data_IF_003286099690
#
_entry.id   IF_003286099690
#
_cell.length_a   1.000
_cell.length_b   1.000
_cell.length_c   1.000
_cell.angle_alpha   90.00
_cell.angle_beta   90.00
_cell.angle_gamma   90.00
#
_symmetry.space_group_name_H-M   'P 1'
#
loop_
_entity.id
_entity.type
_entity.pdbx_description
1 polymer ?
#
# COMPACT_ATOMS: atom_id res chain seq x y z
N UNK A 1 25.04 -9.16 -12.29
CA UNK A 1 24.22 -9.82 -11.66
C UNK A 1 22.78 -10.93 -12.53
N UNK A 2 22.55 -12.16 -12.02
CA UNK A 2 21.52 -12.78 -12.75
C UNK A 2 20.84 -12.45 -12.23
N UNK A 3 19.67 -12.61 -13.14
CA UNK A 3 17.99 -12.55 -13.03
C UNK A 3 17.50 -13.12 -11.52
N UNK A 4 17.06 -12.20 -11.05
CA UNK A 4 16.68 -12.59 -9.20
C UNK A 4 15.47 -12.35 -9.17
N UNK A 5 14.49 -13.15 -9.39
CA UNK A 5 12.99 -13.33 -9.16
C UNK A 5 12.55 -13.65 -7.84
N UNK A 6 11.14 -13.07 -7.09
CA UNK A 6 10.94 -12.91 -6.10
C UNK A 6 9.20 -12.54 -6.19
N UNK A 7 8.31 -13.31 -5.27
CA UNK A 7 7.15 -12.83 -5.10
C UNK A 7 6.85 -11.56 -3.96
N UNK A 8 6.27 -10.64 -4.25
CA UNK A 8 6.21 -9.55 -3.53
C UNK A 8 4.35 -10.01 -2.58
N UNK A 9 3.93 -10.05 -1.36
CA UNK A 9 2.94 -10.27 -0.56
C UNK A 9 2.91 -8.91 0.21
N UNK A 10 2.09 -8.11 0.37
CA UNK A 10 1.88 -7.27 1.68
C UNK A 10 0.63 -7.13 2.38
N UNK A 11 0.48 -6.52 3.58
CA UNK A 11 -0.61 -5.92 3.79
C UNK A 11 -1.82 -7.36 4.22
N UNK A 12 -1.33 -8.68 4.59
CA UNK A 12 -2.07 -9.60 4.45
C UNK A 12 -3.32 -9.75 5.69
N UNK A 13 -2.73 -8.63 6.78
CA UNK A 13 -3.96 -8.42 7.96
C UNK A 13 -4.69 -9.76 8.13
N UNK A 14 -3.92 -10.74 8.35
CA UNK A 14 -4.54 -12.23 8.81
C UNK A 14 -4.95 -12.11 9.70
N UNK A 15 -6.44 -12.62 9.79
CA UNK A 15 -7.01 -12.99 11.08
C UNK A 15 -7.10 -14.57 10.94
N UNK A 16 -7.39 -14.88 12.42
CA UNK A 16 -7.49 -16.00 12.56
C UNK A 16 -8.84 -16.27 13.01
N UNK A 17 -9.57 -17.06 11.83
CA UNK A 17 -11.22 -17.34 12.26
C UNK A 17 -11.63 -17.85 13.20
N UNK A 18 -10.93 -18.55 14.38
CA UNK A 18 -11.52 -19.12 15.79
C UNK A 18 -11.34 -17.89 16.91
N UNK A 19 -10.86 -16.59 16.26
CA UNK A 19 -10.85 -15.38 17.31
C UNK A 19 -12.32 -14.68 16.47
N UNK A 20 -13.60 -15.37 15.82
CA UNK A 20 -14.84 -14.84 15.18
C UNK A 20 -14.65 -14.47 14.55
N UNK A 21 -15.17 -14.32 13.49
CA UNK A 21 -15.65 -13.77 12.17
C UNK A 21 -16.86 -13.54 11.75
N UNK A 22 -18.17 -13.10 12.62
CA UNK A 22 -19.40 -13.06 12.46
C UNK A 22 -19.93 -12.85 13.18
N UNK A 23 -21.14 -12.44 13.68
CA UNK A 23 -22.27 -11.82 14.28
C UNK A 23 -22.39 -10.07 14.48
N UNK A 24 -22.92 -9.62 15.05
CA UNK A 24 -23.36 -7.81 15.29
C UNK A 24 -21.96 -7.12 15.46
N UNK A 25 -21.48 -7.58 16.70
CA UNK A 25 -20.16 -6.81 16.99
C UNK A 25 -18.91 -6.85 16.18
N UNK A 26 -19.04 -7.86 14.93
CA UNK A 26 -18.13 -8.27 14.01
C UNK A 26 -18.45 -7.18 12.77
N UNK A 27 -19.81 -7.43 12.77
CA UNK A 27 -20.23 -6.94 11.54
C UNK A 27 -19.91 -5.02 11.45
N UNK A 28 -20.11 -4.55 12.68
CA UNK A 28 -20.60 -3.08 13.22
C UNK A 28 -18.94 -2.71 12.84
N UNK A 29 -17.97 -3.39 13.56
CA UNK A 29 -16.32 -3.36 13.33
C UNK A 29 -15.95 -3.23 11.82
N UNK A 30 -16.59 -3.84 10.89
CA UNK A 30 -16.20 -4.30 9.29
C UNK A 30 -16.45 -3.08 8.78
N UNK A 31 -17.75 -2.80 8.67
CA UNK A 31 -18.40 -1.06 8.59
C UNK A 31 -16.70 -0.49 8.32
N UNK A 32 -16.22 -0.26 8.58
CA UNK A 32 -15.01 0.87 9.19
C UNK A 32 -13.62 0.46 8.34
N UNK A 33 -13.87 -0.98 8.16
CA UNK A 33 -12.34 -1.63 7.39
C UNK A 33 -12.67 -1.55 5.96
N UNK A 34 -11.33 -1.70 5.30
CA UNK A 34 -11.21 -1.61 3.91
C UNK A 34 -11.01 -2.67 3.70
N UNK A 35 -10.37 -3.88 4.06
CA UNK A 35 -10.20 -5.62 3.76
C UNK A 35 -11.09 -6.13 4.92
N UNK A 36 -11.47 -7.38 3.85
CA UNK A 36 -11.84 -8.89 4.61
C UNK A 36 -11.54 -9.52 5.20
N UNK A 37 -11.35 -9.25 6.60
CA UNK A 37 -11.20 -10.23 8.21
C UNK A 37 -11.49 -11.56 7.83
N UNK A 38 -12.81 -11.72 7.71
CA UNK A 38 -13.61 -12.91 7.82
C UNK A 38 -12.75 -13.66 6.54
N UNK A 39 -12.31 -13.50 5.39
CA UNK A 39 -11.95 -14.14 4.36
C UNK A 39 -10.23 -14.08 4.29
N UNK A 40 -9.87 -13.43 5.45
CA UNK A 40 -7.99 -13.40 5.35
C UNK A 40 -7.29 -14.66 5.23
N UNK A 41 -7.06 -15.28 6.19
CA UNK A 41 -7.31 -16.48 6.14
C UNK A 41 -7.12 -17.66 5.07
N UNK A 42 -8.78 -17.66 4.22
CA UNK A 42 -8.25 -18.30 3.17
C UNK A 42 -7.75 -17.80 1.46
N UNK A 43 -7.92 -16.21 1.82
CA UNK A 43 -7.15 -15.77 0.68
C UNK A 43 -5.86 -15.81 0.75
N UNK A 44 -4.80 -15.75 1.98
CA UNK A 44 -3.67 -16.18 2.10
C UNK A 44 -3.20 -17.42 2.17
N UNK A 45 -3.78 -18.66 2.26
CA UNK A 45 -4.18 -19.86 1.62
C UNK A 45 -4.13 -19.98 0.19
N UNK A 46 -5.40 -19.45 -0.37
CA UNK A 46 -5.04 -19.79 -1.61
C UNK A 46 -3.94 -18.89 -2.46
N UNK A 47 -3.52 -18.02 -2.21
CA UNK A 47 -2.13 -17.61 -3.00
C UNK A 47 -0.71 -17.87 -2.32
N UNK A 48 -0.80 -18.57 -1.18
CA UNK A 48 0.26 -19.34 -0.53
C UNK A 48 0.50 -20.86 -1.34
N UNK A 49 -0.40 -21.18 -1.82
CA UNK A 49 -1.04 -22.50 -2.15
C UNK A 49 -0.01 -22.26 -4.05
N UNK A 50 -0.56 -21.30 -4.76
CA UNK A 50 -0.84 -20.80 -6.00
C UNK A 50 1.39 -20.34 -5.89
N UNK A 51 1.52 -19.92 -5.08
CA UNK A 51 2.91 -19.42 -5.07
C UNK A 51 4.13 -20.77 -4.46
N UNK A 52 3.62 -21.71 -3.78
CA UNK A 52 4.33 -22.77 -3.56
C UNK A 52 4.72 -23.58 -4.38
N UNK A 53 3.26 -23.63 -5.46
CA UNK A 53 3.36 -24.85 -6.71
C UNK A 53 4.74 -23.98 -8.02
N UNK A 54 4.37 -22.73 -7.62
CA UNK A 54 5.91 -21.95 -8.45
C UNK A 54 7.13 -23.00 -8.87
N UNK A 55 7.66 -23.31 -9.26
CA UNK A 55 9.46 -24.01 -8.84
C UNK A 55 10.30 -23.16 -9.37
N UNK A 56 9.94 -21.88 -10.33
CA UNK A 56 10.88 -21.16 -10.93
C UNK A 56 11.31 -20.28 -9.82
N UNK A 57 10.71 -19.61 -9.02
CA UNK A 57 10.98 -18.30 -7.62
C UNK A 57 10.68 -19.19 -6.59
N UNK A 58 11.88 -18.70 -5.77
CA UNK A 58 12.39 -19.37 -4.35
C UNK A 58 12.21 -18.18 -2.96
N UNK A 59 11.82 -17.41 -3.80
CA UNK A 59 11.40 -16.23 -2.55
C UNK A 59 10.70 -15.47 -2.89
N UNK A 60 9.84 -15.42 -1.20
CA UNK A 60 8.82 -14.76 -0.88
C UNK A 60 9.07 -12.77 0.09
N UNK A 61 8.76 -11.93 -0.17
CA UNK A 61 9.48 -10.58 0.50
C UNK A 61 7.34 -10.32 0.81
N UNK A 62 7.36 -10.22 2.22
CA UNK A 62 6.40 -9.47 3.36
C UNK A 62 6.33 -8.16 3.70
N UNK A 63 6.79 -7.09 3.48
CA UNK A 63 7.05 -5.83 4.17
C UNK A 63 5.66 -4.89 5.16
N UNK A 64 5.08 -6.16 5.77
CA UNK A 64 5.03 -5.60 7.23
C UNK A 64 3.09 -5.72 7.04
N UNK A 65 2.36 -5.76 8.32
CA UNK A 65 0.97 -5.85 8.19
C UNK A 65 0.41 -6.99 8.14
N UNK A 66 1.32 -8.40 8.61
CA UNK A 66 1.07 -9.55 8.46
C UNK A 66 0.21 -9.76 9.21
N UNK A 67 -0.26 -9.60 10.50
CA UNK A 67 -1.61 -9.67 11.22
C UNK A 67 -2.62 -9.00 11.32
N UNK A 68 -3.52 -8.99 11.58
CA UNK A 68 -4.74 -7.61 11.87
C UNK A 68 -4.41 -7.05 12.62
N UNK A 69 -4.38 -7.08 13.46
CA UNK A 69 -4.22 -6.44 14.77
C UNK A 69 -3.31 -6.62 16.21
N UNK A 70 -2.56 -7.72 15.82
CA UNK A 70 -1.29 -8.23 16.44
C UNK A 70 -2.39 -9.28 17.63
N UNK A 71 -2.97 -9.55 16.79
CA UNK A 71 -3.47 -11.25 18.06
C UNK A 71 -2.46 -12.23 17.87
N UNK A 72 -2.34 -12.67 18.94
CA UNK A 72 -1.20 -13.65 19.10
C UNK A 72 -1.54 -15.40 18.32
N UNK A 73 -2.66 -15.37 18.54
CA UNK A 73 -3.58 -16.44 17.62
C UNK A 73 -3.68 -16.23 15.81
N UNK A 74 -3.68 -15.08 15.84
CA UNK A 74 -3.73 -14.39 14.23
C UNK A 74 -2.10 -14.94 13.51
N UNK A 75 -1.02 -14.61 14.54
CA UNK A 75 0.02 -14.51 14.17
C UNK A 75 1.20 -15.94 14.39
N UNK A 76 0.70 -17.04 15.37
CA UNK A 76 0.87 -18.53 15.18
C UNK A 76 -0.14 -19.31 13.87
N UNK A 77 -1.63 -18.98 13.42
CA UNK A 77 -1.67 -19.15 12.15
C UNK A 77 -1.38 -19.12 10.97
N UNK A 78 -0.66 -17.22 10.95
CA UNK A 78 -0.10 -17.04 9.79
C UNK A 78 1.20 -17.60 9.51
N UNK A 79 2.25 -17.84 10.68
CA UNK A 79 3.23 -18.22 11.04
C UNK A 79 3.22 -20.18 10.23
N UNK A 80 2.18 -21.04 10.80
CA UNK A 80 2.31 -22.31 9.55
C UNK A 80 1.60 -21.87 8.89
N UNK A 81 0.98 -21.07 8.01
CA UNK A 81 0.92 -20.46 6.33
C UNK A 81 2.12 -20.31 5.73
N UNK A 82 3.23 -19.63 6.28
CA UNK A 82 4.58 -19.49 6.61
C UNK A 82 5.37 -20.51 6.31
N UNK A 83 5.58 -21.50 7.29
CA UNK A 83 5.94 -22.45 7.22
C UNK A 83 5.46 -23.72 6.09
N UNK A 84 4.59 -23.77 5.49
CA UNK A 84 4.11 -24.59 4.23
C UNK A 84 4.64 -24.06 3.19
N UNK A 85 4.69 -22.71 2.71
CA UNK A 85 5.68 -22.06 1.91
C UNK A 85 6.79 -22.23 1.77
N UNK A 86 7.28 -22.46 3.13
CA UNK A 86 9.08 -22.61 3.52
C UNK A 86 9.45 -24.48 3.30
N UNK A 87 8.33 -25.21 3.68
CA UNK A 87 8.29 -26.79 3.24
C UNK A 87 8.02 -26.81 1.49
N UNK A 88 7.44 -26.15 1.31
CA UNK A 88 7.94 -25.66 -0.35
C UNK A 88 8.81 -25.36 -1.06
N UNK A 89 9.92 -25.02 -0.29
CA UNK A 89 11.02 -24.99 -0.70
C UNK A 89 11.47 -23.28 -0.77
N UNK A 90 10.64 -22.71 -0.47
CA UNK A 90 10.48 -20.93 -0.42
C UNK A 90 11.47 -20.60 0.87
N UNK A 91 12.07 -19.39 0.30
CA UNK A 91 13.01 -18.46 1.00
C UNK A 91 11.72 -17.56 1.28
N UNK A 92 11.91 -17.15 2.64
CA UNK A 92 10.99 -15.69 3.01
C UNK A 92 11.48 -14.82 4.14
N UNK A 93 11.45 -13.59 3.64
CA UNK A 93 11.82 -12.22 3.94
C UNK A 93 10.63 -11.51 4.66
N UNK A 94 10.31 -10.78 6.13
CA UNK A 94 9.21 -10.39 6.70
C UNK A 94 9.96 -9.11 7.20
N UNK A 95 8.88 -7.99 7.45
CA UNK A 95 9.13 -6.95 8.52
C UNK A 95 7.61 -6.87 8.80
N UNK A 96 7.88 -6.42 10.05
CA UNK A 96 6.88 -6.16 10.97
C UNK A 96 6.21 -4.67 10.68
N UNK A 97 5.00 -4.39 10.59
CA UNK A 97 4.21 -3.07 10.89
C UNK A 97 3.22 -2.66 12.23
N UNK A 98 2.97 -1.79 11.88
CA UNK A 98 2.27 -1.18 13.24
C UNK A 98 0.84 -1.58 13.42
N UNK A 99 0.41 -2.77 12.49
CA UNK A 99 -0.85 -3.45 12.97
C UNK A 99 0.02 -5.37 13.49
N UNK A 100 1.10 -5.65 13.41
CA UNK A 100 1.66 -6.32 14.11
C UNK A 100 1.81 -6.84 16.06
N UNK A 101 1.79 -5.46 16.23
CA UNK A 101 2.05 -5.42 17.96
C UNK A 101 0.82 -4.56 18.58
N UNK A 102 0.21 -5.42 19.53
CA UNK A 102 -0.64 -4.52 20.45
C UNK A 102 -0.85 -5.80 21.26
N UNK A 103 -0.51 -5.16 22.59
CA UNK A 103 -0.78 -6.29 23.42
C UNK A 103 -1.85 -6.53 24.12
N UNK A 104 -2.89 -6.03 23.81
CA UNK A 104 -4.50 -5.97 23.71
C UNK A 104 -5.59 -5.77 22.37
N UNK A 105 -5.36 -6.59 22.38
CA UNK A 105 -5.89 -6.99 20.77
C UNK A 105 -7.38 -7.71 20.95
N UNK A 106 -8.21 -8.03 19.67
CA UNK A 106 -9.46 -8.24 19.78
C UNK A 106 -10.04 -9.44 19.28
N UNK A 107 -10.70 -10.16 19.64
CA UNK A 107 -11.81 -11.17 19.28
C UNK A 107 -13.47 -10.92 19.53
N UNK A 108 -14.09 -11.64 18.55
CA UNK A 108 -15.29 -11.67 18.19
C UNK A 108 -16.54 -13.02 19.23
N UNK A 109 -16.84 -12.54 20.36
CA UNK A 109 -17.24 -13.97 21.04
C UNK A 109 -19.08 -13.20 21.14
N UNK A 110 -20.32 -14.34 20.77
CA UNK A 110 -21.05 -13.22 21.24
C UNK A 110 -22.04 -12.55 21.20
N UNK A 111 -21.58 -12.19 20.04
CA UNK A 111 -21.85 -10.51 19.45
C UNK A 111 -21.53 -9.60 20.37
N UNK A 112 -20.29 -9.57 20.73
CA UNK A 112 -19.72 -8.85 21.76
C UNK A 112 -18.33 -9.06 21.30
N UNK A 113 -17.53 -7.43 20.97
CA UNK A 113 -16.12 -7.07 21.03
C UNK A 113 -15.36 -7.35 22.61
N UNK A 114 -13.93 -8.65 22.55
CA UNK A 114 -13.68 -9.02 23.79
C UNK A 114 -12.19 -8.82 23.68
N UNK A 115 -11.23 -8.24 24.79
CA UNK A 115 -10.00 -8.37 25.08
C UNK A 115 -9.60 -9.60 24.64
N UNK A 116 -8.20 -9.98 24.18
CA UNK A 116 -7.79 -11.17 23.80
C UNK A 116 -5.91 -10.61 23.74
N UNK A 117 -5.28 -11.65 24.44
CA UNK A 117 -3.77 -11.38 23.92
C UNK A 117 -2.97 -11.15 22.57
N UNK A 118 -2.53 -10.11 22.99
CA UNK A 118 -1.47 -9.46 21.49
C UNK A 118 -0.16 -9.89 21.89
N UNK A 119 0.51 -9.87 20.98
CA UNK A 119 1.93 -9.27 20.70
C UNK A 119 2.52 -8.17 21.15
N UNK A 120 3.49 -8.15 21.72
CA UNK A 120 4.60 -6.90 21.93
C UNK A 120 5.42 -6.78 21.43
N UNK A 121 6.17 -5.84 20.96
CA UNK A 121 7.20 -5.30 20.12
C UNK A 121 8.03 -5.97 20.49
N UNK A 122 8.60 -6.72 21.57
CA UNK A 122 9.86 -7.60 21.30
C UNK A 122 9.38 -8.45 21.05
N UNK A 123 8.77 -9.84 21.04
CA UNK A 123 8.60 -10.98 20.67
C UNK A 123 8.59 -10.91 19.09
N UNK A 124 7.95 -9.87 18.55
CA UNK A 124 7.46 -10.28 17.01
C UNK A 124 9.24 -11.27 16.40
N UNK A 125 10.71 -10.59 16.71
CA UNK A 125 11.96 -11.33 16.02
C UNK A 125 11.72 -12.87 16.19
N UNK A 126 11.40 -13.22 17.11
CA UNK A 126 11.65 -14.75 17.89
C UNK A 126 10.34 -15.58 17.11
N UNK A 127 9.25 -14.41 17.07
CA UNK A 127 7.84 -15.22 16.17
C UNK A 127 8.25 -15.75 15.16
N UNK A 128 8.89 -14.35 14.32
CA UNK A 128 9.46 -14.71 12.90
C UNK A 128 10.74 -15.01 12.24
N UNK A 129 11.38 -15.69 13.66
CA UNK A 129 12.97 -15.25 13.58
C UNK A 129 13.22 -16.19 12.19
N UNK A 130 12.48 -16.94 11.62
CA UNK A 130 12.78 -18.00 10.36
C UNK A 130 12.39 -17.18 8.93
N UNK A 131 11.85 -16.61 8.67
CA UNK A 131 11.62 -15.27 8.00
C UNK A 131 12.42 -13.95 7.77
N UNK A 132 13.75 -14.44 7.92
CA UNK A 132 14.66 -13.01 7.86
C UNK A 132 15.54 -12.90 9.10
N UNK A 133 15.40 -12.90 10.37
CA UNK A 133 15.99 -12.67 11.51
C UNK A 133 16.98 -13.39 11.60
N UNK A 134 16.94 -14.71 11.84
CA UNK A 134 18.16 -15.65 11.57
C UNK A 134 19.25 -16.03 10.88
N UNK A 135 19.07 -15.51 10.05
CA UNK A 135 19.47 -15.10 8.80
C UNK A 135 19.93 -13.67 8.51
N UNK A 136 20.12 -13.02 9.27
CA UNK A 136 20.46 -11.76 9.25
C UNK A 136 21.46 -11.17 9.69
N UNK A 137 22.75 -10.62 8.81
CA UNK A 137 23.93 -10.30 8.58
C UNK A 137 23.77 -9.21 10.09
N UNK A 138 23.07 -8.22 9.47
CA UNK A 138 22.92 -7.09 11.22
C UNK A 138 21.97 -6.84 11.43
N UNK A 139 22.09 -6.59 12.39
CA UNK A 139 20.15 -6.39 13.13
C UNK A 139 20.11 -4.69 13.91
N UNK A 140 19.01 -3.71 13.48
CA UNK A 140 19.28 -2.72 14.23
C UNK A 140 18.16 -3.14 15.93
N UNK A 141 18.46 -3.41 16.97
CA UNK A 141 17.59 -3.79 18.16
C UNK A 141 16.80 -3.02 18.38
N UNK A 142 16.78 -1.37 18.04
CA UNK A 142 15.59 -0.80 18.14
C UNK A 142 14.42 -0.96 17.39
N UNK A 143 14.44 -0.92 16.28
CA UNK A 143 13.28 -0.80 15.48
C UNK A 143 13.07 -2.26 14.53
N UNK A 144 13.94 -2.84 14.64
CA UNK A 144 13.69 -4.41 14.18
C UNK A 144 14.20 -4.51 12.99
N UNK A 145 14.47 -3.60 12.44
CA UNK A 145 15.43 -3.56 10.82
C UNK A 145 16.49 -4.70 10.88
N UNK A 146 16.87 -4.61 9.78
CA UNK A 146 18.11 -5.93 9.72
C UNK A 146 18.22 -6.00 8.39
N UNK A 147 19.46 -6.74 7.76
CA UNK A 147 20.11 -7.01 6.67
C UNK A 147 19.99 -8.55 6.34
N UNK A 148 19.52 -9.16 5.05
CA UNK A 148 19.81 -10.32 5.02
C UNK A 148 20.60 -10.41 3.61
N UNK A 149 21.35 -11.87 3.33
CA UNK A 149 21.63 -12.02 1.60
C UNK A 149 20.47 -12.96 1.21
N UNK A 150 20.25 -12.47 0.00
CA UNK A 150 19.38 -13.09 -0.61
C UNK A 150 19.79 -14.36 -1.65
N UNK A 151 20.62 -14.03 -1.91
CA UNK A 151 21.85 -14.70 -3.02
C UNK A 151 23.41 -14.33 -3.18
N UNK A 152 23.55 -14.69 -3.98
CA UNK A 152 25.54 -14.19 -4.34
C UNK A 152 25.13 -13.06 -5.41
N UNK A 153 25.79 -12.16 -4.60
CA UNK A 153 25.75 -10.41 -5.10
C UNK A 153 24.64 -9.87 -4.64
N UNK A 154 23.36 -10.34 -3.89
CA UNK A 154 22.39 -9.56 -3.69
C UNK A 154 21.73 -9.50 -2.34
N UNK A 155 21.81 -8.61 -1.50
CA UNK A 155 21.58 -8.44 -0.10
C UNK A 155 19.68 -7.95 -0.08
N UNK A 156 19.11 -8.12 0.85
CA UNK A 156 18.03 -7.09 1.87
C UNK A 156 17.85 -6.09 2.73
N UNK A 157 17.99 -5.25 2.44
CA UNK A 157 17.79 -3.92 3.63
C UNK A 157 16.18 -3.81 3.84
N UNK A 158 15.96 -4.70 5.26
CA UNK A 158 14.76 -4.62 5.87
C UNK A 158 14.76 -3.10 6.61
N UNK A 159 14.04 -2.05 6.11
CA UNK A 159 13.92 -1.10 7.08
C UNK A 159 12.40 -1.19 7.84
N UNK A 160 12.52 -0.97 8.73
CA UNK A 160 11.27 -1.11 9.97
C UNK A 160 10.88 0.29 10.53
N UNK A 161 10.37 1.29 10.26
CA UNK A 161 10.14 2.53 10.32
C UNK A 161 8.63 2.49 11.40
N UNK A 162 8.39 1.73 11.69
CA UNK A 162 6.77 1.74 12.87
C UNK A 162 7.28 0.55 13.98
N UNK A 163 8.31 1.18 14.68
CA UNK A 163 8.92 0.34 15.87
C UNK A 163 8.57 1.34 17.02
N UNK A 164 8.29 0.50 17.94
CA UNK A 164 8.02 0.92 19.44
C UNK A 164 9.05 1.90 19.98
N UNK A 165 8.74 2.99 20.27
CA UNK A 165 9.48 4.74 21.16
C UNK A 165 10.02 5.45 19.82
N UNK A 166 9.80 4.62 18.67
CA UNK A 166 10.46 5.75 17.06
C UNK A 166 9.07 6.77 16.86
N UNK A 167 9.49 7.52 16.18
CA UNK A 167 8.25 8.39 15.47
C UNK A 167 8.07 7.67 14.58
N UNK A 168 6.12 6.74 14.15
CA UNK A 168 6.02 5.42 13.12
C UNK A 168 6.05 6.60 11.73
N UNK A 169 6.18 6.22 11.26
CA UNK A 169 6.59 6.79 10.05
C UNK A 169 7.68 7.47 9.26
N UNK A 170 8.77 7.05 9.86
CA UNK A 170 10.63 8.15 9.99
C UNK A 170 11.44 6.84 9.71
N UNK A 171 12.13 7.65 9.24
CA UNK A 171 14.03 7.12 9.06
C UNK A 171 14.31 8.19 10.06
N UNK A 172 14.60 8.24 11.11
CA UNK A 172 15.65 9.35 12.02
C UNK A 172 16.83 9.59 11.75
N UNK A 173 17.61 9.97 11.77
CA UNK A 173 18.94 10.48 12.22
C UNK A 173 19.92 8.95 12.54
N UNK A 174 19.37 8.57 13.98
CA UNK A 174 20.49 7.12 14.26
C UNK A 174 19.67 5.90 13.13
N UNK A 175 18.58 6.02 12.78
CA UNK A 175 18.68 4.65 11.76
C UNK A 175 19.52 4.75 10.15
N UNK A 176 19.33 5.80 10.04
CA UNK A 176 19.71 6.77 8.74
C UNK A 176 21.20 6.32 8.54
N UNK A 177 21.93 6.52 9.74
CA UNK A 177 23.15 6.38 10.28
C UNK A 177 23.62 4.88 9.44
N UNK A 178 22.50 3.96 10.78
CA UNK A 178 22.96 2.12 10.68
C UNK A 178 22.57 2.24 9.07
N UNK A 179 21.63 2.39 8.41
CA UNK A 179 21.60 1.94 7.23
C UNK A 179 22.91 2.75 6.09
N UNK A 180 23.33 3.50 6.29
CA UNK A 180 24.41 4.14 5.87
C UNK A 180 25.46 2.81 5.66
N UNK A 181 26.01 2.51 6.93
CA UNK A 181 27.00 1.33 7.29
C UNK A 181 26.75 0.33 6.81
N UNK A 182 25.03 -0.50 6.79
CA UNK A 182 24.73 -1.59 6.35
C UNK A 182 25.00 -1.42 4.58
N UNK A 183 24.83 0.04 3.77
CA UNK A 183 24.86 -0.16 2.44
C UNK A 183 26.61 -0.26 1.94
N UNK A 184 27.50 0.39 2.99
CA UNK A 184 29.04 0.40 3.06
C UNK A 184 29.71 -0.70 2.77
N UNK A 185 29.30 -1.24 3.86
CA UNK A 185 29.54 -2.56 3.87
C UNK A 185 28.70 -3.61 2.88
N UNK A 186 27.47 -3.79 2.39
CA UNK A 186 27.32 -4.19 0.82
C UNK A 186 27.86 -3.70 -0.34
N UNK A 187 28.24 -2.55 -0.55
CA UNK A 187 29.32 -1.91 -1.47
C UNK A 187 30.67 -2.61 -1.45
N UNK A 188 31.48 -2.65 -0.25
CA UNK A 188 32.55 -3.24 -0.03
C UNK A 188 32.68 -5.02 -0.51
N UNK A 189 31.25 -5.21 -0.29
CA UNK A 189 30.86 -7.24 -0.47
C UNK A 189 30.73 -7.10 -1.72
N UNK A 190 31.11 -5.92 -2.76
CA UNK A 190 30.26 -6.17 -4.12
C UNK A 190 28.95 -5.98 -4.18
N UNK A 191 27.92 -6.48 -3.40
CA UNK A 191 26.54 -6.54 -3.30
C UNK A 191 25.77 -5.54 -4.03
N UNK A 192 25.16 -5.78 -4.87
CA UNK A 192 23.46 -4.94 -4.68
C UNK A 192 22.53 -4.61 -4.04
N UNK A 193 21.70 -3.99 -3.48
CA UNK A 193 20.85 -4.19 -2.72
C UNK A 193 19.36 -3.93 -3.05
N UNK A 194 18.31 -4.42 -2.58
CA UNK A 194 17.06 -4.14 -2.45
C UNK A 194 16.88 -3.97 -0.86
N UNK A 195 15.57 -2.64 -1.12
CA UNK A 195 14.99 -2.33 0.37
C UNK A 195 13.73 -2.67 0.33
N UNK A 196 13.21 -3.35 1.32
CA UNK A 196 11.55 -3.23 1.96
C UNK A 196 11.84 -2.40 3.03
N UNK A 197 10.54 -1.64 3.00
CA UNK A 197 9.89 -0.74 3.73
C UNK A 197 8.40 -0.67 3.89
N UNK A 198 7.79 -0.62 5.56
CA UNK A 198 6.07 -0.75 4.90
C UNK A 198 5.64 0.27 4.59
N UNK A 199 6.07 1.50 4.89
CA UNK A 199 5.42 2.76 4.70
C UNK A 199 5.71 3.15 2.97
N UNK A 200 5.03 3.16 1.93
CA UNK A 200 5.87 3.88 0.94
C UNK A 200 6.89 5.07 1.20
N UNK A 201 8.08 4.98 0.28
CA UNK A 201 9.25 6.33 0.31
C UNK A 201 8.25 7.33 -0.55
N UNK A 202 7.95 7.03 -1.50
CA UNK A 202 8.04 7.83 -2.39
C UNK A 202 6.31 8.16 -2.56
N UNK A 203 5.55 8.77 -2.13
CA UNK A 203 3.98 9.17 -2.12
C UNK A 203 3.63 8.04 -3.11
N UNK A 204 3.00 6.86 -3.02
CA UNK A 204 2.43 5.96 -3.99
C UNK A 204 0.75 6.92 -5.26
N UNK A 205 0.75 8.06 -4.93
CA UNK A 205 0.01 8.97 -5.88
C UNK A 205 0.11 10.75 -5.50
N UNK A 206 0.14 11.35 -6.25
CA UNK A 206 0.67 12.86 -6.02
C UNK A 206 -0.04 13.56 -4.61
N UNK A 207 -1.46 13.33 -4.72
CA UNK A 207 -1.93 13.82 -3.59
C UNK A 207 -1.69 13.41 -2.07
N UNK A 208 -1.16 12.46 -1.89
CA UNK A 208 -0.74 11.33 -0.90
C UNK A 208 0.48 12.41 -0.44
N UNK A 209 1.16 13.34 -1.04
CA UNK A 209 2.08 14.03 -0.55
C UNK A 209 1.74 14.54 0.33
N UNK A 210 0.46 15.39 0.60
CA UNK A 210 0.12 16.17 1.73
C UNK A 210 -0.70 15.52 2.47
N UNK A 211 -0.65 14.01 2.67
CA UNK A 211 -1.71 13.36 3.76
C UNK A 211 -0.64 12.86 4.66
N UNK A 212 -0.31 12.84 5.88
CA UNK A 212 1.09 12.52 6.90
C UNK A 212 1.13 11.34 6.69
N UNK A 213 0.30 10.15 7.05
CA UNK A 213 0.45 9.04 7.31
C UNK A 213 0.18 8.11 5.70
N UNK A 214 0.44 8.91 4.44
CA UNK A 214 0.43 8.22 3.65
C UNK A 214 1.77 7.46 2.86
N UNK A 215 2.47 7.66 3.24
CA UNK A 215 4.17 8.01 3.06
C UNK A 215 4.97 7.79 4.47
N UNK A 216 5.99 7.96 4.46
CA UNK A 216 7.09 8.16 5.23
C UNK A 216 7.14 9.83 5.16
N UNK A 217 7.46 10.22 6.59
CA UNK A 217 7.64 11.59 6.36
C UNK A 217 8.55 12.60 6.25
N UNK A 218 9.78 12.05 6.44
CA UNK A 218 11.02 12.51 5.95
C UNK A 218 11.56 11.46 4.23
N UNK A 219 10.70 11.57 3.39
CA UNK A 219 10.36 10.26 2.28
C UNK A 219 11.75 10.97 1.35
N UNK A 220 11.74 12.31 1.20
CA UNK A 220 12.70 12.94 0.13
C UNK A 220 14.22 12.87 0.70
N UNK A 221 14.69 12.90 2.20
CA UNK A 221 15.74 12.31 2.72
C UNK A 221 16.09 11.21 2.49
N UNK A 222 14.89 10.12 2.88
CA UNK A 222 15.28 8.66 2.84
C UNK A 222 15.54 8.49 1.24
N UNK A 223 14.74 8.79 0.25
CA UNK A 223 14.92 8.16 -0.87
C UNK A 223 16.17 8.57 -1.24
N UNK A 224 16.40 10.00 -0.46
CA UNK A 224 18.36 10.47 -1.53
C UNK A 224 19.25 9.90 -0.99
N UNK A 225 18.82 9.22 0.47
CA UNK A 225 20.10 8.56 1.04
C UNK A 225 20.18 6.89 0.55
N UNK A 226 19.24 6.59 0.13
CA UNK A 226 19.14 5.25 -0.43
C UNK A 226 19.33 4.91 -1.88
N UNK A 227 18.81 5.88 -2.57
CA UNK A 227 19.59 5.99 -3.82
C UNK A 227 20.93 6.77 -4.00
N UNK A 228 21.42 7.88 -3.59
CA UNK A 228 22.78 7.73 -3.51
C UNK A 228 23.92 6.92 -2.99
N UNK A 229 23.40 5.88 -2.17
CA UNK A 229 23.97 4.95 -1.45
C UNK A 229 24.09 3.76 -2.75
N UNK A 230 23.08 3.68 -3.92
CA UNK A 230 23.01 2.77 -4.99
C UNK A 230 22.28 1.81 -4.36
N UNK A 231 20.88 2.06 -3.50
CA UNK A 231 19.74 1.37 -3.94
C UNK A 231 18.65 1.60 -4.89
N UNK A 232 18.50 0.96 -5.96
CA UNK A 232 17.45 1.22 -7.16
C UNK A 232 15.84 0.71 -7.22
N UNK A 233 15.86 -0.23 -5.98
CA UNK A 233 14.45 -0.58 -5.57
C UNK A 233 14.01 -0.58 -4.61
N UNK A 234 13.09 -0.38 -3.75
CA UNK A 234 12.76 -0.52 -2.65
C UNK A 234 10.75 -1.03 -3.36
N UNK A 235 10.30 -1.48 -2.12
CA UNK A 235 8.80 -2.78 -1.60
C UNK A 235 8.18 -1.81 -0.41
N UNK A 236 7.36 -1.38 -0.82
CA UNK A 236 6.35 -0.96 0.31
C UNK A 236 4.79 -1.62 -0.19
N UNK A 237 4.24 -1.09 1.07
CA UNK A 237 2.33 -1.44 1.03
C UNK A 237 2.12 -0.50 2.08
N UNK A 238 1.37 -0.49 3.10
CA UNK A 238 0.46 0.26 3.62
C UNK A 238 -0.89 0.62 3.49
N UNK A 239 -0.25 1.66 2.01
CA UNK A 239 -1.50 2.05 1.66
C UNK A 239 -2.59 1.29 0.57
N UNK A 240 -2.43 0.31 0.52
CA UNK A 240 -3.14 -0.79 -0.15
C UNK A 240 -3.43 -0.38 -1.78
N UNK A 241 -2.65 0.12 -1.76
CA UNK A 241 -2.42 1.08 -3.45
C UNK A 241 -1.49 -0.10 -4.18
N UNK A 242 -2.05 -0.13 -6.01
CA UNK A 242 -0.80 -0.53 -6.36
C UNK A 242 -0.21 0.70 -7.15
N UNK A 243 0.97 0.99 -7.10
CA UNK A 243 1.31 2.43 -7.61
C UNK A 243 3.31 1.92 -7.59
N UNK A 244 3.82 2.24 -8.85
CA UNK A 244 5.28 1.99 -9.42
C UNK A 244 5.82 3.42 -9.16
N UNK A 245 6.66 4.19 -8.70
CA UNK A 245 7.07 5.69 -8.57
C UNK A 245 8.24 5.69 -8.78
N UNK A 246 8.88 6.41 -9.41
CA UNK A 246 10.40 6.76 -9.35
C UNK A 246 10.64 8.52 -9.26
N UNK A 247 12.13 8.37 -8.04
CA UNK A 247 12.42 9.67 -7.77
C UNK A 247 13.91 9.86 -8.02
N UNK A 248 14.55 10.79 -8.56
CA UNK A 248 15.85 10.99 -9.28
C UNK A 248 16.31 12.18 -8.57
N UNK A 249 17.61 11.70 -7.51
CA UNK A 249 17.85 12.82 -6.78
C UNK A 249 18.42 14.09 -7.77
N UNK A 250 19.35 15.03 -6.81
CA UNK A 250 20.11 16.05 -7.28
C UNK A 250 21.26 15.49 -8.05
N UNK A 251 21.82 14.23 -7.57
CA UNK A 251 23.08 13.67 -8.48
C UNK A 251 22.75 12.82 -9.31
N UNK A 252 21.45 12.74 -10.08
CA UNK A 252 20.95 11.83 -10.69
C UNK A 252 21.30 10.14 -10.88
N UNK A 253 20.58 9.85 -9.00
CA UNK A 253 20.72 8.68 -9.21
C UNK A 253 19.49 8.25 -9.20
N UNK A 254 18.35 7.38 -9.30
CA UNK A 254 17.07 7.00 -9.18
C UNK A 254 17.09 5.54 -8.40
N UNK A 255 15.96 6.22 -7.28
CA UNK A 255 15.32 4.91 -6.60
C UNK A 255 13.95 4.66 -6.82
N UNK A 256 13.19 3.38 -7.45
CA UNK A 256 12.24 3.01 -7.75
C UNK A 256 11.44 2.59 -6.59
N UNK A 257 9.93 2.87 -6.09
CA UNK A 257 9.07 2.28 -5.11
C UNK A 257 8.28 1.75 -6.00
N UNK A 258 8.24 0.79 -5.29
CA UNK A 258 6.89 -0.38 -5.92
C UNK A 258 5.69 -0.92 -4.96
N UNK A 259 4.98 0.31 -4.35
CA UNK A 259 4.04 0.64 -3.65
C UNK A 259 3.00 -0.62 -3.68
N UNK A 260 2.76 -1.62 -3.04
CA UNK A 260 1.94 -3.17 -3.40
C UNK A 260 0.15 -3.23 -2.58
N UNK A 261 -0.47 -3.18 -3.25
CA UNK A 261 -2.01 -3.69 -2.59
C UNK A 261 -2.13 -4.51 -1.47
N UNK A 262 -3.15 -3.96 -0.76
CA UNK A 262 -3.12 -5.35 0.17
C UNK A 262 -3.89 -6.47 -0.28
N UNK A 263 -3.54 -7.58 0.32
CA UNK A 263 -3.93 -9.25 -0.61
C UNK A 263 -5.41 -9.31 -0.15
N UNK A 264 -6.08 -8.78 1.17
CA UNK A 264 -6.90 -8.93 1.86
C UNK A 264 -8.12 -7.76 1.45
N UNK A 265 -7.85 -7.07 0.61
CA UNK A 265 -9.05 -5.59 0.38
C UNK A 265 -8.62 -5.60 -1.55
N UNK A 266 -9.88 -4.78 -1.96
CA UNK A 266 -9.27 -4.28 -3.05
C UNK A 266 -8.20 -2.96 -3.11
N UNK A 267 -7.07 -3.43 -4.14
CA UNK A 267 -7.40 -4.34 -5.06
C UNK A 267 -6.47 -5.72 -4.87
N UNK A 268 -7.47 -6.65 -4.44
CA UNK A 268 -6.71 -7.57 -3.69
C UNK A 268 -5.50 -8.27 -5.14
N UNK A 269 -4.45 -8.23 -4.84
CA UNK A 269 -3.14 -8.46 -5.74
C UNK A 269 -2.05 -8.45 -4.82
N UNK A 270 -1.16 -9.81 -5.53
CA UNK A 270 0.29 -9.89 -5.30
C UNK A 270 1.28 -9.58 -6.55
N UNK A 271 2.42 -9.58 -6.53
CA UNK A 271 3.58 -9.10 -7.64
C UNK A 271 4.40 -10.61 -7.79
N UNK A 272 5.12 -10.29 -9.07
CA UNK A 272 5.51 -11.40 -9.78
C UNK A 272 6.93 -10.27 -10.11
N UNK A 273 8.60 -10.15 -9.41
CA UNK A 273 9.17 -9.56 -9.61
C UNK A 273 10.13 -9.86 -9.93
N UNK A 274 11.25 -9.46 -11.07
CA UNK A 274 12.40 -10.23 -11.11
C UNK A 274 13.46 -8.79 -11.36
N UNK A 275 14.51 -8.89 -11.22
CA UNK A 275 15.65 -7.65 -10.52
C UNK A 275 17.15 -8.47 -11.03
N UNK A 276 17.57 -7.72 -12.08
CA UNK A 276 19.29 -8.08 -12.40
C UNK A 276 20.04 -7.18 -12.16
N UNK A 277 19.65 -5.87 -11.81
CA UNK A 277 20.73 -4.93 -11.47
C UNK A 277 20.58 -3.39 -11.99
N UNK A 278 20.14 -4.01 -13.38
CA UNK A 278 19.85 -2.61 -14.04
C UNK A 278 18.58 -2.98 -14.78
N UNK A 279 17.34 -3.75 -14.54
CA UNK A 279 16.13 -3.97 -15.06
C UNK A 279 15.57 -4.52 -14.01
N UNK A 280 13.94 -3.60 -13.90
CA UNK A 280 13.41 -4.50 -12.75
C UNK A 280 11.83 -4.87 -13.63
N UNK A 281 11.38 -6.06 -14.00
CA UNK A 281 10.22 -6.39 -14.61
C UNK A 281 9.37 -6.67 -13.56
N UNK A 282 7.83 -6.43 -13.31
CA UNK A 282 6.86 -6.22 -12.22
C UNK A 282 5.61 -6.60 -13.24
N UNK A 283 5.08 -8.13 -12.42
CA UNK A 283 3.45 -8.11 -13.03
C UNK A 283 2.84 -8.59 -11.48
N UNK A 284 1.88 -8.41 -11.90
CA UNK A 284 0.65 -7.71 -10.90
C UNK A 284 -0.45 -9.14 -11.13
N UNK A 285 -0.68 -9.96 -10.00
CA UNK A 285 -1.13 -11.06 -10.17
C UNK A 285 -2.73 -10.95 -8.96
N UNK A 286 -3.81 -11.25 -9.96
CA UNK A 286 -4.76 -11.04 -9.10
C UNK A 286 -5.10 -12.36 -8.10
N UNK A 287 -5.65 -12.23 -6.76
CA UNK A 287 -5.87 -13.36 -5.93
C UNK A 287 -6.66 -14.02 -6.61
N UNK A 288 -6.43 -15.67 -6.72
CA UNK A 288 -6.88 -16.62 -6.79
C UNK A 288 -8.25 -16.58 -5.97
N UNK A 289 -9.42 -16.92 -7.46
CA UNK A 289 -11.33 -17.67 -6.87
C UNK A 289 -10.71 -18.63 -5.91
N UNK A 290 -11.20 -18.48 -4.79
CA UNK A 290 -11.37 -19.84 -3.61
C UNK A 290 -13.00 -19.90 -3.47
N UNK A 291 -13.97 -19.27 -3.68
CA UNK A 291 -15.23 -19.10 -3.04
C UNK A 291 -15.97 -20.13 -4.08
N UNK A 292 -16.88 -21.11 -3.44
CA UNK A 292 -17.51 -21.97 -4.07
C UNK A 292 -19.08 -20.98 -3.92
N UNK A 293 -19.39 -20.44 -5.48
CA UNK A 293 -20.57 -19.72 -5.45
C UNK A 293 -20.85 -17.96 -4.79
N UNK A 294 -19.82 -17.43 -5.28
CA UNK A 294 -19.47 -16.00 -4.85
C UNK A 294 -20.65 -14.99 -5.68
N UNK A 295 -21.76 -15.97 -6.30
CA UNK A 295 -22.89 -14.92 -7.19
C UNK A 295 -22.12 -15.19 -8.75
N UNK A 296 -22.68 -13.78 -9.71
CA UNK A 296 -22.45 -13.55 -10.95
C UNK A 296 -21.00 -12.81 -11.03
N UNK A 297 -20.58 -12.58 -10.23
CA UNK A 297 -19.46 -11.44 -10.12
C UNK A 297 -17.85 -12.38 -9.65
N UNK A 298 -16.78 -11.84 -10.21
CA UNK A 298 -15.66 -12.11 -9.72
C UNK A 298 -15.00 -11.62 -8.30
N UNK A 299 -14.55 -12.29 -7.62
CA UNK A 299 -13.55 -11.78 -6.79
C UNK A 299 -13.02 -10.50 -6.44
N UNK A 300 -12.56 -10.08 -7.36
CA UNK A 300 -12.04 -8.53 -8.03
C UNK A 300 -13.46 -7.45 -7.30
N UNK A 301 -14.32 -8.05 -8.49
CA UNK A 301 -15.38 -6.98 -8.89
C UNK A 301 -16.26 -6.49 -7.20
N UNK A 302 -16.05 -7.95 -6.47
CA UNK A 302 -16.49 -8.00 -5.53
C UNK A 302 -15.95 -7.35 -4.21
N UNK A 303 -14.99 -7.17 -4.18
CA UNK A 303 -14.40 -6.46 -3.17
C UNK A 303 -13.50 -4.63 -3.83
N UNK A 304 -13.83 -4.46 -5.08
CA UNK A 304 -14.07 -3.29 -5.75
C UNK A 304 -15.32 -2.50 -5.14
N UNK A 305 -16.33 -2.99 -5.50
CA UNK A 305 -17.69 -3.16 -4.75
C UNK A 305 -17.96 -2.45 -3.55
N UNK A 306 -17.08 -3.38 -2.72
CA UNK A 306 -17.25 -3.18 -1.23
C UNK A 306 -16.58 -2.24 -1.07
N UNK A 307 -14.85 -1.40 -1.56
CA UNK A 307 -14.50 -1.05 -1.30
C UNK A 307 -14.84 0.43 -1.70
N UNK A 308 -15.58 0.67 -2.87
CA UNK A 308 -16.47 1.69 -3.26
C UNK A 308 -17.65 2.30 -2.26
N UNK A 309 -18.14 1.12 -2.36
CA UNK A 309 -19.18 1.42 -0.73
C UNK A 309 -18.54 2.06 0.83
N UNK A 310 -17.14 1.56 1.08
CA UNK A 310 -16.40 1.88 2.33
C UNK A 310 -16.26 3.45 1.96
N UNK A 311 -15.33 3.84 0.76
CA UNK A 311 -15.35 5.45 0.34
C UNK A 311 -16.36 5.97 0.50
N UNK A 312 -17.80 5.58 -0.12
CA UNK A 312 -18.99 6.36 -0.39
C UNK A 312 -19.79 6.67 1.33
N UNK A 313 -19.26 5.21 2.32
CA UNK A 313 -20.08 5.40 3.72
C UNK A 313 -18.43 6.46 4.55
N UNK A 314 -17.22 6.70 4.51
CA UNK A 314 -16.62 7.41 4.68
C UNK A 314 -17.05 8.92 4.14
N UNK A 315 -17.47 9.36 3.12
CA UNK A 315 -17.86 10.28 2.22
C UNK A 315 -19.08 11.01 3.42
N UNK A 316 -20.12 10.17 3.55
CA UNK A 316 -21.42 10.76 4.11
C UNK A 316 -20.89 10.45 5.83
N UNK A 317 -19.98 9.96 6.01
CA UNK A 317 -19.40 10.12 7.47
C UNK A 317 -18.55 11.66 7.48
N UNK A 318 -17.98 12.11 7.02
CA UNK A 318 -18.12 13.96 7.05
C UNK A 318 -19.22 14.65 7.29
N UNK A 319 -20.54 14.10 6.75
CA UNK A 319 -21.80 14.61 7.21
C UNK A 319 -22.54 14.23 8.19
N UNK A 320 -21.94 13.16 9.41
CA UNK A 320 -22.65 13.06 10.19
C UNK A 320 -22.67 13.68 11.68
N UNK A 321 -23.73 13.67 11.80
CA UNK A 321 -24.42 14.58 13.57
C UNK A 321 -25.59 15.27 13.34
N UNK A 322 -25.88 15.56 14.28
CA UNK A 322 -27.28 16.54 14.55
C UNK A 322 -27.66 17.43 14.07
N UNK A 323 -26.61 18.24 13.10
CA UNK A 323 -26.98 19.88 12.83
C UNK A 323 -27.95 19.51 12.12
N UNK A 324 -28.46 20.48 10.89
CA UNK A 324 -29.43 20.72 10.01
C UNK A 324 -28.59 20.48 8.51
N UNK A 325 -27.71 21.48 8.66
CA UNK A 325 -26.25 21.79 7.52
C UNK A 325 -25.84 20.35 7.33
N UNK A 326 -25.66 19.60 8.00
CA UNK A 326 -25.26 18.23 8.10
C UNK A 326 -25.86 17.64 7.60
N UNK A 327 -27.02 17.33 7.63
CA UNK A 327 -28.61 16.64 7.15
C UNK A 327 -28.68 17.08 5.76
N UNK A 328 -28.95 18.45 5.32
CA UNK A 328 -28.72 19.06 4.31
C UNK A 328 -27.54 18.74 3.18
N UNK A 329 -26.45 18.12 3.59
CA UNK A 329 -25.23 18.03 3.00
C UNK A 329 -25.12 16.73 2.96
N UNK A 330 -25.38 15.99 3.63
CA UNK A 330 -25.48 14.13 3.48
C UNK A 330 -26.84 13.96 2.33
N UNK A 331 -27.91 14.71 2.35
CA UNK A 331 -28.97 14.52 1.65
C UNK A 331 -28.64 15.12 -0.42
N UNK A 332 -28.07 16.43 -0.23
CA UNK A 332 -27.44 16.92 -1.54
C UNK A 332 -25.74 16.34 -2.15
N UNK A 333 -25.28 15.72 -1.24
CA UNK A 333 -23.76 14.57 -2.10
C UNK A 333 -24.49 13.47 -2.45
N UNK A 334 -25.55 12.83 -1.94
CA UNK A 334 -26.03 11.78 -2.00
C UNK A 334 -26.87 11.27 -3.42
N UNK A 335 -27.40 13.03 -3.25
CA UNK A 335 -28.70 12.98 -4.57
C UNK A 335 -28.61 13.63 -5.99
N UNK A 336 -27.41 14.72 -5.72
CA UNK A 336 -26.92 15.63 -6.95
C UNK A 336 -25.84 14.68 -7.66
N UNK A 337 -26.31 14.83 -9.30
CA UNK A 337 -25.46 13.84 -10.82
C UNK A 337 -24.42 14.95 -10.88
N UNK A 338 -23.56 14.17 -11.53
CA UNK A 338 -22.51 15.17 -11.98
C UNK A 338 -22.65 16.41 -13.04
N UNK A 339 -23.80 15.82 -14.04
CA UNK A 339 -24.32 17.09 -14.67
C UNK A 339 -24.76 17.68 -13.66
N UNK A 340 -25.76 17.61 -12.42
CA UNK A 340 -26.63 18.48 -11.88
C UNK A 340 -25.08 19.41 -10.92
N UNK A 341 -23.62 19.34 -10.37
CA UNK A 341 -22.83 19.41 -10.38
C UNK A 341 -21.87 20.38 -11.25
N UNK A 342 -22.23 19.67 -12.14
CA UNK A 342 -21.94 20.80 -13.12
C UNK A 342 -22.34 21.88 -13.94
N UNK A 343 -23.98 21.97 -13.77
CA UNK A 343 -24.95 23.36 -13.87
C UNK A 343 -23.90 24.34 -12.61
N UNK A 344 -23.96 23.96 -11.71
CA UNK A 344 -23.73 24.65 -10.49
C UNK A 344 -21.82 25.14 -10.75
N UNK A 345 -21.26 24.71 -11.21
CA UNK A 345 -19.58 24.88 -11.82
C UNK A 345 -20.22 25.38 -13.05
N UNK A 346 -21.07 26.19 -14.13
CA UNK A 346 -21.21 26.63 -15.27
C UNK A 346 -20.31 25.37 -16.16
N UNK A 347 -20.03 24.62 -15.63
CA UNK A 347 -19.24 23.45 -16.89
C UNK A 347 -19.87 22.17 -17.63
N UNK A 348 -19.83 22.15 -18.69
CA UNK A 348 -20.17 21.06 -19.47
C UNK A 348 -19.76 19.82 -19.36
N UNK A 349 -20.85 18.50 -18.64
CA UNK A 349 -20.35 17.93 -18.40
C UNK A 349 -20.88 16.26 -19.88
N UNK A 350 -20.39 15.91 -20.11
CA UNK A 350 -20.63 14.31 -20.71
C UNK A 350 -21.76 13.96 -20.88
N UNK A 351 -22.43 13.26 -21.97
CA UNK A 351 -23.63 12.68 -22.15
C UNK A 351 -23.75 10.93 -20.91
N UNK A 352 -22.80 10.29 -21.57
CA UNK A 352 -22.35 9.29 -20.39
C UNK A 352 -22.11 9.53 -19.12
N UNK A 353 -21.76 10.19 -18.47
CA UNK A 353 -21.48 10.53 -16.85
C UNK A 353 -22.38 11.57 -16.46
N UNK A 354 -23.19 12.21 -17.10
CA UNK A 354 -23.81 13.41 -16.85
C UNK A 354 -25.19 13.38 -15.37
N UNK A 355 -26.22 12.03 -15.94
CA UNK A 355 -27.05 11.30 -15.38
C UNK A 355 -26.31 10.52 -13.95
N UNK A 356 -24.88 9.96 -14.02
CA UNK A 356 -24.61 9.27 -12.75
C UNK A 356 -24.19 10.21 -11.66
N UNK A 357 -24.85 9.67 -10.24
CA UNK A 357 -24.70 10.32 -9.13
C UNK A 357 -22.95 10.86 -8.90
N UNK A 358 -22.89 11.49 -8.57
CA UNK A 358 -21.66 12.53 -8.27
C UNK A 358 -20.91 10.97 -6.98
N UNK A 359 -21.67 11.00 -5.62
CA UNK A 359 -21.11 10.29 -4.97
C UNK A 359 -20.65 8.65 -5.45
N UNK A 360 -21.32 8.20 -6.40
CA UNK A 360 -21.15 6.75 -7.35
C UNK A 360 -19.79 6.98 -7.71
N UNK A 361 -19.80 7.96 -8.26
CA UNK A 361 -18.26 8.40 -9.28
C UNK A 361 -17.44 8.63 -8.10
N UNK A 362 -17.55 8.78 -6.84
CA UNK A 362 -16.50 9.46 -5.98
C UNK A 362 -15.98 7.63 -5.63
N UNK A 363 -16.87 6.83 -5.47
CA UNK A 363 -16.47 5.26 -5.35
C UNK A 363 -15.53 4.61 -6.34
N UNK A 364 -16.36 4.95 -7.55
CA UNK A 364 -15.18 4.49 -8.71
C UNK A 364 -13.96 5.27 -9.07
N UNK A 365 -14.00 6.92 -8.65
CA UNK A 365 -12.28 7.26 -8.59
C UNK A 365 -11.70 6.56 -7.92
N UNK A 366 -12.55 6.39 -6.15
CA UNK A 366 -11.20 5.73 -5.25
C UNK A 366 -10.95 4.41 -5.50
N UNK A 367 -11.65 3.79 -6.23
CA UNK A 367 -11.51 2.54 -6.61
C UNK A 367 -10.00 2.32 -7.22
N UNK A 368 -10.58 3.38 -8.12
CA UNK A 368 -9.50 3.36 -9.55
C UNK A 368 -8.04 4.35 -9.00
N UNK A 369 -7.97 4.88 -8.03
CA UNK A 369 -6.83 5.55 -7.47
C UNK A 369 -5.89 4.27 -7.03
N UNK A 370 -6.64 3.26 -6.33
CA UNK A 370 -5.84 2.18 -5.47
C UNK A 370 -5.47 0.64 -6.29
N UNK A 371 -6.36 1.02 -7.55
CA UNK A 371 -6.02 -0.11 -8.48
C UNK A 371 -4.72 0.12 -9.27
N UNK A 372 -4.65 1.54 -9.32
CA UNK A 372 -3.34 1.91 -10.33
C UNK A 372 -3.92 2.00 -11.79
N UNK A 373 -2.89 2.61 -12.03
CA UNK A 373 -3.38 2.49 -13.83
C UNK A 373 -4.19 3.90 -14.32
N UNK A 374 -4.76 4.74 -13.15
CA UNK A 374 -6.11 5.84 -13.48
C UNK A 374 -6.47 5.98 -14.72
N UNK A 375 -7.23 5.60 -14.45
CA UNK A 375 -8.09 5.61 -16.61
C UNK A 375 -8.46 7.49 -16.71
N UNK A 376 -8.95 8.24 -15.68
CA UNK A 376 -9.36 9.72 -15.77
C UNK A 376 -8.48 10.59 -16.38
N UNK A 377 -7.68 10.50 -17.70
CA UNK A 377 -6.70 11.27 -17.99
C UNK A 377 -7.63 12.13 -18.56
N UNK A 378 -7.09 13.69 -19.43
CA UNK A 378 -7.30 14.39 -20.76
C UNK A 378 -7.89 13.68 -21.50
N UNK A 379 -9.08 14.12 -22.29
CA UNK A 379 -10.06 13.62 -23.25
C UNK A 379 -10.94 12.13 -22.84
N UNK A 380 -10.91 11.72 -21.72
CA UNK A 380 -11.78 10.87 -20.58
C UNK A 380 -12.94 11.95 -20.41
N UNK A 381 -14.41 11.40 -20.58
CA UNK A 381 -15.39 11.92 -19.77
C UNK A 381 -15.28 12.50 -18.15
N UNK A 382 -14.95 11.83 -17.58
CA UNK A 382 -14.87 12.21 -16.24
C UNK A 382 -13.04 13.02 -15.97
N UNK A 383 -12.19 12.71 -16.64
CA UNK A 383 -10.79 13.41 -16.47
C UNK A 383 -11.17 15.18 -17.03
N UNK A 384 -11.91 15.29 -18.53
CA UNK A 384 -12.31 16.45 -19.23
C UNK A 384 -12.65 17.36 -17.99
N UNK A 385 -14.50 16.65 -17.46
CA UNK A 385 -15.20 17.20 -16.17
C UNK A 385 -14.18 17.82 -14.63
N UNK A 386 -13.77 16.87 -14.72
CA UNK A 386 -12.78 17.25 -13.25
C UNK A 386 -11.55 18.44 -13.40
N UNK A 387 -10.98 18.00 -15.04
CA UNK A 387 -10.41 19.35 -15.48
C UNK A 387 -10.55 20.75 -15.32
N UNK A 388 -11.99 20.43 -15.86
CA UNK A 388 -13.52 22.07 -16.35
C UNK A 388 -13.49 22.34 -14.73
N UNK A 389 -13.71 21.56 -13.93
CA UNK A 389 -14.22 21.79 -12.58
C UNK A 389 -13.28 22.16 -11.38
N UNK A 390 -11.32 22.06 -11.67
CA UNK A 390 -10.63 22.07 -11.21
C UNK A 390 -9.92 23.48 -11.88
N UNK A 391 -10.23 24.33 -13.35
CA UNK A 391 -10.29 25.76 -13.70
C UNK A 391 -11.16 26.53 -12.58
N UNK A 392 -12.52 25.92 -12.92
CA UNK A 392 -13.78 26.65 -12.08
C UNK A 392 -12.97 27.59 -10.78
N UNK A 393 -12.65 26.19 -10.07
CA UNK A 393 -12.41 26.17 -8.58
C UNK A 393 -10.84 26.78 -7.86
N UNK A 394 -10.56 27.18 -9.76
CA UNK A 394 -8.36 27.14 -9.33
C UNK A 394 -8.52 28.76 -8.20
N UNK A 395 -9.33 29.88 -8.29
CA UNK A 395 -9.15 30.76 -7.35
C UNK A 395 -9.34 30.43 -5.73
N UNK A 396 -10.10 29.12 -5.34
CA UNK A 396 -10.33 28.79 -3.76
C UNK A 396 -8.86 27.88 -4.01
N UNK A 397 -8.57 27.31 -5.20
CA UNK A 397 -7.34 26.22 -5.19
C UNK A 397 -6.14 27.00 -4.63
N UNK A 398 -5.64 28.26 -5.32
CA UNK A 398 -4.83 29.16 -5.04
C UNK A 398 -4.57 29.65 -3.86
N UNK A 399 -5.83 29.49 -2.91
CA UNK A 399 -5.70 30.57 -2.01
C UNK A 399 -5.48 29.50 -0.53
N UNK A 400 -5.78 28.03 -0.85
CA UNK A 400 -4.98 26.82 -0.20
C UNK A 400 -3.49 26.56 -0.23
N UNK A 401 -3.26 26.52 -1.63
CA UNK A 401 -1.63 26.45 -1.89
C UNK A 401 -0.81 26.52 -1.23
N UNK A 402 -0.53 28.02 -0.67
CA UNK A 402 0.22 28.18 0.41
C UNK A 402 0.28 27.93 1.36
N UNK A 403 -0.66 27.11 1.89
CA UNK A 403 -1.22 26.64 3.11
C UNK A 403 -0.40 25.53 3.61
N UNK A 404 -0.36 24.43 2.11
CA UNK A 404 0.32 23.11 2.30
C UNK A 404 1.49 22.98 1.37
N UNK A 405 2.05 24.34 1.67
CA UNK A 405 3.17 24.66 0.58
C UNK A 405 4.30 24.49 1.98
N UNK A 406 5.39 22.98 2.08
CA UNK A 406 6.16 23.00 2.96
C UNK A 406 7.34 22.99 2.88
N UNK A 407 8.61 23.57 3.43
CA UNK A 407 10.10 23.93 2.66
C UNK A 407 10.08 24.30 2.11
N UNK A 408 9.53 25.55 1.35
CA UNK A 408 9.55 26.41 -0.08
C UNK A 408 9.13 25.69 -0.86
N UNK A 409 8.91 24.44 -0.81
CA UNK A 409 8.23 23.60 -1.98
C UNK A 409 7.09 24.42 -2.55
N UNK A 410 6.63 24.96 -3.82
CA UNK A 410 5.35 25.33 -4.03
C UNK A 410 4.23 24.28 -4.56
N UNK A 411 3.34 23.93 -3.97
CA UNK A 411 2.17 22.85 -4.41
C UNK A 411 1.19 23.64 -5.13
N UNK A 412 1.06 22.53 -6.64
CA UNK A 412 0.05 23.08 -7.58
C UNK A 412 -0.87 21.74 -7.45
N UNK A 413 -2.29 22.16 -6.84
CA UNK A 413 -3.27 21.54 -6.71
C UNK A 413 -3.59 20.98 -7.76
N UNK A 414 -3.93 21.84 -8.80
CA UNK A 414 -4.52 21.72 -9.92
C UNK A 414 -4.06 20.14 -10.45
N UNK A 415 -2.70 20.17 -10.86
CA UNK A 415 -1.66 19.38 -11.17
C UNK A 415 -1.65 18.36 -10.29
N UNK A 416 -1.34 18.75 -9.58
CA UNK A 416 -1.63 17.02 -8.15
C UNK A 416 -2.49 16.18 -8.16
N UNK A 417 -3.89 17.31 -8.25
CA UNK A 417 -5.25 16.34 -8.32
C UNK A 417 -5.52 15.66 -9.91
N UNK A 418 -5.46 16.03 -10.55
CA UNK A 418 -5.08 15.80 -12.11
C UNK A 418 -4.38 14.47 -12.17
N UNK A 419 -3.08 14.43 -11.25
CA UNK A 419 -2.23 13.28 -11.85
C UNK A 419 -2.45 12.12 -10.72
N UNK A 420 -3.43 12.63 -9.82
CA UNK A 420 -3.82 11.44 -8.56
C UNK A 420 -5.12 10.79 -9.24
N UNK A 421 -5.87 11.62 -10.15
CA UNK A 421 -6.77 10.32 -10.39
C UNK A 421 -6.78 9.92 -12.27
N UNK A 422 -5.81 10.62 -12.85
CA UNK A 422 -4.92 9.93 -14.41
C UNK A 422 -3.39 9.41 -14.25
N UNK A 423 -3.54 8.29 -14.61
CA UNK A 423 -1.95 7.79 -14.88
C UNK A 423 -1.36 8.78 -16.14
N UNK A 424 -0.35 9.97 -15.81
CA UNK A 424 0.15 10.43 -16.73
C UNK A 424 1.59 9.95 -17.07
N UNK A 425 2.65 8.88 -16.16
CA UNK A 425 3.28 8.92 -16.01
C UNK A 425 3.95 8.02 -17.30
N UNK A 426 3.13 7.44 -18.13
CA UNK A 426 3.71 6.63 -19.33
C UNK A 426 3.87 5.40 -19.58
N UNK A 427 3.58 4.58 -17.87
CA UNK A 427 3.97 3.36 -18.03
C UNK A 427 2.84 2.76 -16.53
N UNK A 428 2.67 1.70 -16.63
CA UNK A 428 1.80 1.01 -15.78
C UNK A 428 2.36 0.71 -13.99
N UNK A 429 1.36 0.92 -13.43
CA UNK A 429 1.48 0.59 -12.24
C UNK A 429 1.20 -1.15 -11.94
N UNK A 430 0.61 -1.66 -12.55
CA UNK A 430 0.97 -3.06 -12.79
C UNK A 430 1.43 -4.41 -12.94
N UNK A 431 1.55 -3.57 -14.42
CA UNK A 431 2.66 -4.61 -15.53
C UNK A 431 3.69 -3.83 -16.20
N UNK A 432 4.90 -3.35 -15.74
CA UNK A 432 6.33 -3.04 -16.54
C UNK A 432 7.19 -3.44 -16.14
N UNK A 433 7.61 -2.82 -17.28
CA UNK A 433 9.36 -3.11 -17.07
C UNK A 433 10.30 -1.76 -17.12
N UNK A 434 11.03 -1.95 -16.08
CA UNK A 434 11.88 -0.62 -15.97
C UNK A 434 13.38 -0.55 -16.46
N UNK A 435 14.26 0.13 -17.01
CA UNK A 435 15.27 -0.21 -17.17
C UNK A 435 15.86 1.12 -16.39
N UNK A 436 16.97 1.00 -15.34
CA UNK A 436 17.61 1.59 -14.49
C UNK A 436 18.47 2.72 -14.91
N UNK A 437 19.08 2.04 -16.43
CA UNK A 437 20.59 2.53 -17.33
C UNK A 437 19.90 3.78 -17.89
N UNK A 438 18.58 3.73 -18.46
CA UNK A 438 18.22 5.16 -19.09
C UNK A 438 18.05 6.16 -18.19
N UNK A 439 18.61 7.43 -18.59
CA UNK A 439 18.59 8.39 -18.36
C UNK A 439 16.95 8.74 -18.52
N UNK A 440 15.96 9.22 -17.73
CA UNK A 440 14.92 9.80 -17.80
C UNK A 440 14.77 11.32 -18.20
N UNK A 441 15.12 11.77 -19.73
CA UNK A 441 15.10 13.17 -20.42
C UNK A 441 14.28 13.55 -19.41
N UNK A 442 14.32 14.67 -18.92
CA UNK A 442 13.78 15.50 -17.88
C UNK A 442 13.31 16.13 -18.13
#
# INVERSE_FOLDING_TARGET
MKNFGFYLVTDTHYFEPALGASGKAFDEYMKREQYFMAESSDIAKAVFAEIANDKEINHVIIPGDLSKNGEIESHKSFIKELNRLKDAGKNIFVITAGHDYNEKSRAFVNDKCIEVEGASFGILPELYKDFGYSQALATDRQTLSYVAQMCDGLRLLAINCDSEGNPKGEVDNRLSEWIKIQLDDAKKSVCEVIAICHYPIIPPVPVFDLVGDAKLKNWRETATLLADNGVKLVLTGHMHIQSVNKFTTPNGNTLVDICTSCLTGSPAKYRKISFDGSKIDVKSIDVPEFRKNAGNISLNEFFDNQFAFSIINRINGIFEGNGFVKKIGKKFVNSITVGGLGRLLFIKVDKSIRKKKFIDLAGEIGVAIFNGDQPYVAGTPVGDAFGKALKRLGFVLKKIEPKLSKNGEKVNLNEMLLNTIGNNKGYSDNNVIINLDEKTEV
#
